data_IF_629545513522
#
_entry.id   IF_629545513522
#
_cell.length_a   1.000
_cell.length_b   1.000
_cell.length_c   1.000
_cell.angle_alpha   90.00
_cell.angle_beta   90.00
_cell.angle_gamma   90.00
#
_symmetry.space_group_name_H-M   'P 1'
#
loop_
_entity.id
_entity.type
_entity.pdbx_description
1 polymer ?
#
# COMPACT_ATOMS: atom_id res chain seq x y z
N UNK A 1 -15.97 4.27 -10.35
CA UNK A 1 -16.37 3.46 -10.81
C UNK A 1 -17.82 3.20 -9.82
N UNK A 2 -18.67 2.84 -10.82
CA UNK A 2 -20.04 2.95 -10.39
C UNK A 2 -20.29 1.29 -9.03
N UNK A 3 -20.97 1.60 -7.94
CA UNK A 3 -21.62 0.14 -7.52
C UNK A 3 -22.04 -0.87 -8.15
N UNK A 4 -23.10 -0.46 -9.09
CA UNK A 4 -24.33 -1.21 -10.16
C UNK A 4 -23.72 -1.43 -11.39
N UNK A 5 -22.29 -0.58 -11.89
CA UNK A 5 -22.16 -1.12 -12.72
C UNK A 5 -20.55 -1.20 -12.55
N UNK A 6 -20.11 -2.02 -11.77
CA UNK A 6 -18.57 -1.80 -12.01
C UNK A 6 -17.63 -1.96 -13.18
N UNK A 7 -17.93 -2.48 -14.06
CA UNK A 7 -17.01 -2.22 -15.12
C UNK A 7 -17.00 -0.97 -16.02
N UNK A 8 -17.91 0.09 -15.48
CA UNK A 8 -18.34 1.34 -16.48
C UNK A 8 -17.15 2.46 -16.78
N UNK A 9 -16.81 2.50 -18.11
CA UNK A 9 -15.66 3.47 -18.62
C UNK A 9 -16.46 4.48 -18.17
N UNK A 10 -15.20 5.92 -18.17
CA UNK A 10 -13.83 5.46 -18.05
C UNK A 10 -13.82 4.92 -16.48
N UNK A 11 -12.77 3.79 -16.21
CA UNK A 11 -12.20 3.35 -14.76
C UNK A 11 -11.11 4.52 -14.34
N UNK A 12 -10.90 4.48 -12.87
CA UNK A 12 -10.24 5.13 -11.66
C UNK A 12 -8.78 4.24 -11.96
N UNK A 13 -7.50 5.47 -12.29
CA UNK A 13 -6.59 4.19 -12.97
C UNK A 13 -4.91 5.55 -12.54
N UNK A 14 -5.04 5.95 -10.67
CA UNK A 14 -4.16 6.89 -10.21
C UNK A 14 -2.58 6.10 -10.45
N UNK A 15 -1.79 6.99 -10.43
CA UNK A 15 -0.36 6.53 -10.12
C UNK A 15 -0.35 7.14 -8.57
N UNK A 16 0.32 6.30 -7.54
CA UNK A 16 0.82 7.21 -6.08
C UNK A 16 1.92 6.38 -6.28
N UNK A 17 2.85 7.33 -5.34
CA UNK A 17 4.11 7.06 -4.68
C UNK A 17 4.32 7.08 -3.53
N UNK A 18 5.42 6.47 -2.61
CA UNK A 18 6.46 6.86 -1.51
C UNK A 18 4.90 7.51 -0.41
N UNK A 19 4.34 6.15 -0.05
CA UNK A 19 3.38 6.28 0.72
C UNK A 19 3.68 5.25 2.02
N UNK A 20 2.67 5.68 3.22
CA UNK A 20 3.17 4.39 4.14
C UNK A 20 1.78 5.10 4.88
N UNK A 21 0.78 4.43 4.95
CA UNK A 21 -0.07 3.93 6.02
C UNK A 21 0.12 2.94 7.09
N UNK A 22 -0.11 3.42 8.01
CA UNK A 22 -0.47 2.83 9.58
C UNK A 22 -1.46 2.92 10.13
N UNK A 23 -2.43 1.42 10.59
CA UNK A 23 -3.42 1.56 11.31
C UNK A 23 -3.04 1.82 12.74
N UNK A 24 -4.09 1.38 13.08
CA UNK A 24 -4.16 1.30 15.00
C UNK A 24 -4.81 0.17 15.33
N UNK A 25 -4.46 -0.61 16.25
CA UNK A 25 -5.72 -1.77 16.79
C UNK A 25 -6.79 -1.19 17.39
N UNK A 26 -6.40 0.19 18.00
CA UNK A 26 -7.37 0.96 19.47
C UNK A 26 -8.85 1.31 18.65
N UNK A 27 -8.88 1.18 17.08
CA UNK A 27 -9.98 1.80 16.49
C UNK A 27 -10.36 1.21 15.20
N UNK A 28 -11.72 1.11 14.91
CA UNK A 28 -11.63 0.30 13.64
C UNK A 28 -11.27 0.66 12.49
N UNK A 29 -10.31 0.27 11.99
CA UNK A 29 -9.70 0.54 10.91
C UNK A 29 -9.88 -1.04 9.63
N UNK A 30 -10.72 -1.62 9.19
CA UNK A 30 -10.40 -2.39 8.66
C UNK A 30 -9.25 -3.18 7.69
N UNK A 31 -9.61 -2.07 6.36
CA UNK A 31 -8.41 -2.55 5.15
C UNK A 31 -7.82 -1.22 5.34
N UNK A 32 -6.04 -1.06 5.03
CA UNK A 32 -5.27 -0.96 4.76
C UNK A 32 -5.40 0.03 3.39
N UNK A 33 -5.33 -0.80 2.35
CA UNK A 33 -5.39 -0.13 0.99
C UNK A 33 -6.91 -1.22 0.61
N UNK A 34 -7.83 -0.77 0.23
CA UNK A 34 -8.93 -1.67 -0.03
C UNK A 34 -9.43 -1.03 -1.91
N UNK A 35 -8.53 -1.82 -2.92
CA UNK A 35 -8.94 -1.59 -4.10
C UNK A 35 -10.57 -2.34 -4.57
N UNK A 36 -11.46 -1.55 -5.04
CA UNK A 36 -12.57 -2.40 -5.55
C UNK A 36 -13.66 -1.94 -6.56
N UNK A 37 -14.91 -2.46 -7.04
CA UNK A 37 -15.44 -1.82 -7.82
C UNK A 37 -15.27 -1.49 -9.22
N UNK A 38 -14.02 -2.09 -9.55
CA UNK A 38 -13.23 -1.96 -11.06
C UNK A 38 -12.38 -0.97 -10.60
N UNK A 39 -11.72 -0.81 -9.70
CA UNK A 39 -10.89 0.48 -9.60
C UNK A 39 -9.94 -0.20 -9.68
N UNK A 40 -9.02 0.74 -10.11
CA UNK A 40 -7.60 0.11 -10.92
C UNK A 40 -6.55 0.79 -9.87
N UNK A 41 -5.32 1.09 -10.57
CA UNK A 41 -3.98 2.03 -9.89
C UNK A 41 -2.67 1.02 -9.77
N UNK A 42 -1.73 2.51 -10.29
CA UNK A 42 -0.25 2.13 -10.24
C UNK A 42 0.34 2.51 -8.66
N UNK A 43 0.53 1.67 -8.21
CA UNK A 43 1.07 1.73 -6.65
C UNK A 43 3.21 1.45 -6.84
N UNK A 44 3.16 2.42 -5.85
CA UNK A 44 4.73 2.22 -6.33
C UNK A 44 5.20 2.77 -4.64
N UNK A 45 6.55 1.92 -3.77
CA UNK A 45 6.86 2.38 -2.66
C UNK A 45 5.73 2.40 -1.83
N UNK A 46 4.74 1.75 -1.67
CA UNK A 46 3.93 1.80 -0.61
C UNK A 46 4.15 0.36 0.40
N UNK A 47 3.61 1.66 1.75
CA UNK A 47 4.50 1.03 2.89
C UNK A 47 2.44 0.37 3.93
N UNK A 48 2.16 -0.37 3.65
CA UNK A 48 0.85 -0.87 4.33
C UNK A 48 0.88 -1.69 5.33
N UNK A 49 0.57 -1.56 6.80
CA UNK A 49 0.59 -2.21 8.15
C UNK A 49 -0.70 -1.70 8.90
N UNK A 50 -0.67 -2.25 10.29
CA UNK A 50 -1.00 -2.24 11.64
C UNK A 50 -2.88 -2.29 11.14
N UNK A 51 -3.82 -2.58 9.91
CA UNK A 51 -5.14 -2.60 10.00
C UNK A 51 -5.46 -3.66 10.74
N UNK A 52 -7.23 -3.87 11.27
CA UNK A 52 -7.73 -4.49 12.04
C UNK A 52 -7.86 -5.98 11.09
N UNK A 53 -8.85 -5.71 9.89
CA UNK A 53 -8.77 -6.67 9.16
C UNK A 53 -7.45 -6.79 8.18
N UNK A 54 -7.18 -6.85 6.89
CA UNK A 54 -6.21 -7.19 5.72
C UNK A 54 -5.44 -5.38 5.30
N UNK A 55 -4.02 -5.95 5.61
CA UNK A 55 -3.26 -4.30 4.72
C UNK A 55 -3.64 -4.34 3.25
N UNK A 56 -3.97 -5.02 2.43
CA UNK A 56 -3.90 -4.92 1.34
C UNK A 56 -5.07 -5.99 0.72
N UNK A 57 -6.63 -5.33 0.38
CA UNK A 57 -7.57 -6.22 -0.14
C UNK A 57 -7.83 -5.53 -1.23
N UNK A 58 -8.11 -6.56 -2.18
CA UNK A 58 -8.94 -6.34 -3.87
C UNK A 58 -10.23 -6.88 -3.53
N UNK A 59 -11.46 -6.08 -3.94
CA UNK A 59 -12.58 -6.19 -3.84
C UNK A 59 -13.82 -6.38 -5.39
N UNK A 60 -14.11 -7.30 -5.64
CA UNK A 60 -14.79 -7.61 -6.39
C UNK A 60 -14.11 -8.81 -8.06
N UNK A 61 -15.15 -9.06 -8.08
CA UNK A 61 -13.98 -10.08 -9.69
C UNK A 61 -13.94 -8.39 -10.64
N UNK A 62 -14.12 -7.74 -11.11
CA UNK A 62 -14.03 -6.56 -11.81
C UNK A 62 -12.73 -6.33 -11.51
N UNK A 63 -12.46 -5.69 -10.02
CA UNK A 63 -10.98 -5.31 -9.70
C UNK A 63 -10.48 -6.56 -10.04
N UNK A 64 -10.91 -7.73 -9.40
CA UNK A 64 -9.56 -8.99 -9.64
C UNK A 64 -9.26 -9.02 -11.20
N UNK A 65 -9.88 -8.83 -12.06
CA UNK A 65 -9.99 -9.44 -13.27
C UNK A 65 -9.01 -8.11 -14.01
N UNK A 66 -8.76 -7.07 -13.46
CA UNK A 66 -7.54 -5.88 -13.95
C UNK A 66 -6.59 -6.52 -13.98
N UNK A 67 -5.74 -6.25 -15.46
CA UNK A 67 -4.13 -6.93 -15.65
C UNK A 67 -3.15 -5.44 -14.60
N UNK A 68 -2.06 -6.11 -15.17
CA UNK A 68 -0.75 -5.25 -14.55
C UNK A 68 -0.57 -3.79 -15.18
N UNK A 69 -1.14 -3.12 -15.99
CA UNK A 69 -1.04 -2.30 -16.67
C UNK A 69 -2.19 -1.32 -16.31
N UNK A 70 -3.29 -2.12 -15.36
CA UNK A 70 -4.70 -1.36 -15.20
C UNK A 70 -4.63 -0.92 -13.32
N UNK A 71 -3.94 -2.33 -12.51
CA UNK A 71 -3.75 -2.87 -11.24
C UNK A 71 -2.53 -3.16 -11.15
N UNK A 72 -1.45 -2.36 -10.46
CA UNK A 72 -0.39 -3.34 -9.93
C UNK A 72 0.16 -2.20 -8.84
N UNK A 73 1.08 -3.61 -8.31
CA UNK A 73 1.86 -2.71 -6.82
C UNK A 73 3.74 -2.93 -7.70
N UNK A 74 4.30 -2.28 -6.93
CA UNK A 74 5.50 -2.47 -7.24
C UNK A 74 6.86 -1.60 -5.92
N UNK A 75 7.71 -2.71 -5.99
CA UNK A 75 8.57 -1.77 -4.75
C UNK A 75 8.01 -1.62 -3.51
N UNK A 76 6.85 -2.38 -3.15
CA UNK A 76 5.75 -2.03 -2.02
C UNK A 76 6.09 -3.19 -0.65
N UNK A 77 5.89 -2.95 0.37
CA UNK A 77 6.23 -3.09 1.58
C UNK A 77 4.47 -3.69 2.21
N UNK A 78 4.10 -5.02 1.93
CA UNK A 78 3.05 -5.25 3.12
C UNK A 78 3.36 -5.52 4.58
N UNK A 79 2.86 -5.06 5.63
CA UNK A 79 2.76 -5.19 6.65
C UNK A 79 2.01 -6.04 7.47
N UNK A 80 2.00 -6.48 8.04
CA UNK A 80 0.90 -7.34 9.24
C UNK A 80 0.06 -6.60 9.86
N UNK A 81 -0.97 -7.31 9.83
CA UNK A 81 -2.85 -6.94 10.18
C UNK A 81 -3.50 -8.09 10.80
N UNK A 82 -4.62 -7.55 11.81
CA UNK A 82 -5.31 -8.44 12.29
C UNK A 82 -5.92 -9.53 11.14
N UNK A 83 -6.12 -9.86 9.97
CA UNK A 83 -6.33 -10.43 9.42
C UNK A 83 -5.47 -10.57 8.04
N UNK A 84 -4.00 -10.99 8.68
CA UNK A 84 -3.34 -11.20 7.91
C UNK A 84 -2.45 -9.74 6.65
N UNK A 85 -1.68 -10.24 5.87
CA UNK A 85 -1.38 -9.38 4.69
C UNK A 85 -2.28 -8.84 3.68
N UNK A 86 -2.97 -9.97 3.21
CA UNK A 86 -3.92 -9.76 2.31
C UNK A 86 -5.26 -10.40 2.00
N UNK A 87 -6.67 -9.88 2.08
CA UNK A 87 -7.49 -9.91 1.56
C UNK A 87 -8.28 -9.69 0.40
N UNK A 88 -9.60 -9.90 0.51
CA UNK A 88 -10.54 -9.48 -0.89
C UNK A 88 -11.67 -10.59 -0.26
N UNK A 89 -13.05 -10.07 -1.83
CA UNK A 89 -13.69 -11.46 -1.54
C UNK A 89 -14.09 -12.08 -2.73
N UNK A 90 -13.31 -11.81 -3.83
CA UNK A 90 -13.34 -12.50 -4.98
C UNK A 90 -12.49 -13.24 -5.60
N UNK A 91 -10.92 -13.14 -4.61
CA UNK A 91 -10.23 -14.28 -4.50
C UNK A 91 -9.15 -14.62 -3.27
N UNK A 92 -9.21 -15.71 -2.89
CA UNK A 92 -8.57 -16.10 -1.59
C UNK A 92 -7.03 -14.82 -1.20
N UNK A 93 -6.60 -14.94 0.07
CA UNK A 93 -5.74 -14.16 0.12
C UNK A 93 -4.69 -14.70 -0.20
N UNK A 94 -4.34 -15.61 -0.29
CA UNK A 94 -3.05 -16.56 -1.18
C UNK A 94 -2.92 -16.47 -2.38
N UNK A 95 -4.13 -16.05 -3.08
CA UNK A 95 -4.09 -15.54 -4.67
C UNK A 95 -3.70 -13.89 -4.39
N UNK A 96 -3.93 -13.22 -3.92
CA UNK A 96 -3.63 -11.55 -3.45
C UNK A 96 -2.24 -11.71 -3.25
N UNK A 97 -1.71 -12.78 -2.15
CA UNK A 97 -0.26 -12.60 -1.70
C UNK A 97 0.61 -13.22 -3.35
N UNK A 98 0.42 -14.19 -3.98
CA UNK A 98 0.68 -14.87 -4.73
C UNK A 98 0.76 -13.54 -6.21
N UNK A 99 -0.22 -12.72 -6.47
CA UNK A 99 -0.11 -11.49 -7.56
C UNK A 99 0.45 -10.46 -7.02
N UNK A 100 0.36 -9.92 -5.48
CA UNK A 100 1.59 -9.12 -5.25
C UNK A 100 2.50 -9.39 -4.98
N UNK A 101 3.31 -10.79 -4.70
CA UNK A 101 4.18 -10.82 -4.88
C UNK A 101 5.17 -11.30 -6.44
N UNK A 102 4.02 -11.36 -7.13
CA UNK A 102 4.73 -11.71 -8.79
C UNK A 102 5.46 -10.14 -9.65
N UNK A 103 4.96 -8.93 -8.80
CA UNK A 103 5.81 -7.87 -9.16
C UNK A 103 7.11 -7.70 -8.37
N UNK A 104 7.60 -6.73 -9.23
CA UNK A 104 9.17 -6.18 -8.84
C UNK A 104 9.19 -5.42 -7.78
N UNK A 105 9.90 -6.02 -6.66
CA UNK A 105 10.65 -5.31 -5.52
C UNK A 105 9.59 -5.35 -4.55
N UNK A 106 8.61 -6.19 -4.46
CA UNK A 106 7.21 -6.35 -3.36
C UNK A 106 7.94 -7.04 -2.35
N UNK A 107 7.32 -6.98 -1.00
CA UNK A 107 8.20 -7.86 0.06
C UNK A 107 6.75 -7.50 1.54
N UNK A 108 6.87 -8.54 1.61
CA UNK A 108 5.95 -8.50 3.37
C UNK A 108 6.48 -9.16 4.57
N UNK A 109 6.43 -8.67 5.58
CA UNK A 109 6.66 -8.97 6.90
C UNK A 109 6.95 -7.89 8.12
N UNK A 110 7.48 -7.98 9.22
CA UNK A 110 7.44 -6.52 9.69
C UNK A 110 8.24 -5.57 9.18
N UNK A 111 7.09 -4.19 8.72
CA UNK A 111 7.61 -2.97 8.49
C UNK A 111 9.40 -2.39 9.45
N UNK A 112 8.56 -3.16 10.82
CA UNK A 112 10.21 -2.39 12.18
C UNK A 112 10.11 -0.63 12.00
N UNK A 113 8.25 -0.24 12.48
CA UNK A 113 8.08 1.45 12.26
C UNK A 113 8.04 1.58 13.92
N UNK A 114 8.34 2.75 14.44
CA UNK A 114 7.74 3.46 15.49
C UNK A 114 7.21 4.44 15.41
N UNK A 115 6.10 4.39 15.28
CA UNK A 115 5.06 5.04 15.25
C UNK A 115 4.60 5.08 13.58
N UNK A 116 5.47 6.01 12.73
CA UNK A 116 5.06 5.67 11.11
C UNK A 116 6.57 6.16 10.57
N UNK A 117 7.10 6.18 11.70
CA UNK A 117 8.81 6.49 11.08
C UNK A 117 9.59 4.67 11.08
N UNK A 118 10.43 4.67 9.93
CA UNK A 118 11.07 3.65 10.12
C UNK A 118 12.37 3.32 11.53
N UNK A 119 12.87 2.14 11.52
CA UNK A 119 13.42 2.69 12.43
C UNK A 119 15.12 1.87 11.55
N UNK A 120 15.90 2.35 12.53
CA UNK A 120 17.63 2.04 11.27
C UNK A 120 17.41 0.72 10.94
N UNK A 121 17.18 -0.53 11.34
CA UNK A 121 16.95 -1.62 10.59
C UNK A 121 15.75 -2.06 10.00
N UNK A 122 14.79 -1.29 9.96
CA UNK A 122 14.04 -1.54 9.00
C UNK A 122 13.67 -1.48 7.39
N UNK A 123 13.53 -2.57 6.89
CA UNK A 123 13.64 -3.41 6.02
C UNK A 123 12.90 -2.43 4.51
N UNK A 124 12.35 -1.29 5.18
CA UNK A 124 11.53 -0.42 4.07
C UNK A 124 12.64 0.41 3.28
N UNK A 125 13.46 1.21 4.26
CA UNK A 125 14.93 1.79 4.03
C UNK A 125 15.33 1.64 2.99
N UNK A 126 15.28 0.57 2.28
CA UNK A 126 15.57 -0.40 0.82
C UNK A 126 14.26 -1.00 -0.10
N UNK A 127 15.00 -0.82 -1.31
CA UNK A 127 14.19 -1.55 -2.07
C UNK A 127 12.85 -0.58 -3.06
N UNK A 128 13.04 0.37 -2.83
CA UNK A 128 12.21 1.47 -2.98
C UNK A 128 13.00 1.63 -4.50
N UNK A 129 11.77 2.68 -5.64
CA UNK A 129 12.38 3.00 -7.18
C UNK A 129 11.65 4.62 -7.35
N UNK A 130 12.81 4.90 -7.81
CA UNK A 130 12.17 6.03 -8.84
C UNK A 130 11.70 5.88 -9.78
N UNK A 131 10.73 6.77 -9.74
CA UNK A 131 9.61 6.76 -11.10
C UNK A 131 9.96 7.82 -11.76
N UNK A 132 9.93 7.58 -13.13
CA UNK A 132 10.16 8.27 -14.07
C UNK A 132 9.65 9.55 -14.17
N UNK A 133 8.41 9.18 -13.86
CA UNK A 133 7.74 10.84 -14.07
C UNK A 133 7.79 11.68 -13.07
N UNK A 134 8.62 13.51 -13.49
CA UNK A 134 9.25 14.36 -13.26
C UNK A 134 8.52 14.54 -11.45
N UNK A 135 7.33 14.60 -11.65
CA UNK A 135 6.22 15.10 -10.38
C UNK A 135 6.65 14.11 -9.54
N UNK A 136 7.22 13.13 -9.56
CA UNK A 136 7.49 12.40 -7.47
C UNK A 136 8.96 12.51 -7.47
N UNK A 137 8.98 12.61 -6.30
CA UNK A 137 10.57 12.80 -5.58
C UNK A 137 11.07 11.43 -5.61
N UNK A 138 12.34 11.29 -6.28
CA UNK A 138 13.23 10.10 -6.98
C UNK A 138 13.09 9.79 -5.44
N UNK A 139 13.48 8.40 -4.75
CA UNK A 139 14.10 7.83 -3.43
C UNK A 139 14.03 6.04 -3.55
N UNK A 140 15.14 5.70 -3.14
CA UNK A 140 15.53 4.22 -2.93
C UNK A 140 14.89 3.72 -1.77
N UNK A 141 13.81 4.32 -0.93
CA UNK A 141 13.56 3.34 0.49
C UNK A 141 12.03 3.60 -0.22
N UNK A 142 11.06 2.21 0.38
CA UNK A 142 9.85 2.06 0.34
C UNK A 142 9.05 3.11 1.25
N UNK A 143 8.01 3.71 0.99
CA UNK A 143 6.82 4.74 2.02
C UNK A 143 7.39 6.19 1.71
N UNK A 144 7.22 7.14 3.15
CA UNK A 144 6.97 8.22 2.81
C UNK A 144 8.13 8.94 3.47
N UNK A 145 8.91 8.40 4.70
CA UNK A 145 10.21 8.61 5.19
C UNK A 145 11.42 7.84 4.61
N UNK A 146 12.03 8.47 4.74
CA UNK A 146 13.57 7.80 4.93
C UNK A 146 14.42 7.84 5.55
N UNK A 147 13.64 7.67 6.89
CA UNK A 147 14.32 6.74 8.55
C UNK A 147 13.75 7.60 9.91
N UNK A 148 14.07 7.07 10.65
CA UNK A 148 13.65 7.78 11.69
C UNK A 148 13.78 9.30 11.70
N UNK A 149 14.69 10.10 11.06
CA UNK A 149 14.89 11.33 11.54
C UNK A 149 14.59 12.11 10.43
N UNK A 150 13.62 11.81 9.32
CA UNK A 150 12.85 11.78 8.14
C UNK A 150 11.55 12.36 8.40
N UNK A 151 11.49 13.32 9.25
CA UNK A 151 10.10 13.44 9.40
C UNK A 151 9.43 15.13 8.96
N UNK A 152 9.41 14.93 7.90
CA UNK A 152 8.79 15.92 6.96
C UNK A 152 7.49 16.40 7.21
N UNK A 153 6.64 15.75 8.02
CA UNK A 153 5.33 16.20 8.97
C UNK A 153 5.40 17.28 9.87
N UNK A 154 6.46 17.18 10.28
CA UNK A 154 6.99 17.94 11.17
C UNK A 154 6.57 19.75 10.68
N UNK A 155 5.97 20.54 11.54
CA UNK A 155 5.35 21.54 11.10
C UNK A 155 3.99 21.64 10.35
N UNK A 156 3.74 20.79 10.10
CA UNK A 156 2.31 20.53 8.93
C UNK A 156 1.43 20.24 9.30
N UNK A 157 1.73 19.53 10.90
CA UNK A 157 0.44 18.71 11.22
C UNK A 157 0.45 19.26 12.71
N UNK A 158 -0.24 18.52 13.94
CA UNK A 158 0.01 18.78 15.24
C UNK A 158 -0.64 17.45 16.03
N UNK A 159 0.26 17.15 17.06
CA UNK A 159 -0.01 16.34 17.77
C UNK A 159 0.68 14.87 17.15
N UNK A 160 1.75 14.74 17.20
CA UNK A 160 2.45 13.77 16.31
C UNK A 160 3.06 12.98 17.22
N UNK A 161 3.04 11.36 17.43
CA UNK A 161 2.98 10.62 18.45
C UNK A 161 4.36 10.92 19.04
N UNK A 162 4.71 10.77 20.70
CA UNK A 162 6.02 11.31 21.11
C UNK A 162 6.91 9.82 20.88
#
# INVERSE_FOLDING_TARGET
NSNTAPDILPRTRPEISNITLVGSADYTNLHGMRIRRGSGGLYANAVVTGYTGASVALDGAQTWALDAENLSFTHSFVGHSGAGFFGGNAASAEAVAAWFNAFSGNQTGDAKLIAYLPQDDSPVLIGGKALAHPYFRPVSYRGAFAGMHDDWTRGWTSRLPR
#
